data_IF_288716650195
#
_entry.id   IF_288716650195
#
_cell.length_a   1.000
_cell.length_b   1.000
_cell.length_c   1.000
_cell.angle_alpha   90.00
_cell.angle_beta   90.00
_cell.angle_gamma   90.00
#
_symmetry.space_group_name_H-M   'P 1'
#
loop_
_entity.id
_entity.type
_entity.pdbx_description
1 polymer ?
#
# COMPACT_ATOMS: atom_id res chain seq x y z
N UNK A 1 38.34 -0.39 21.13
CA UNK A 1 38.19 -0.73 22.68
C UNK A 1 37.48 -1.81 22.53
N UNK A 2 37.37 -2.43 21.82
CA UNK A 2 36.76 -3.97 22.01
C UNK A 2 37.41 -4.94 22.08
N UNK A 3 38.69 -5.06 21.87
CA UNK A 3 39.79 -6.17 22.85
C UNK A 3 40.37 -6.34 23.80
N UNK A 4 39.89 -5.39 24.28
CA UNK A 4 41.01 -5.35 25.51
C UNK A 4 40.85 -6.29 26.49
N UNK A 5 39.24 -7.29 26.86
CA UNK A 5 39.21 -8.33 27.43
C UNK A 5 39.63 -9.21 26.98
N UNK A 6 39.66 -10.00 25.56
CA UNK A 6 40.25 -10.71 24.85
C UNK A 6 41.74 -10.95 25.02
N UNK A 7 42.49 -9.37 24.76
CA UNK A 7 43.89 -9.49 24.72
C UNK A 7 44.11 -9.43 26.62
N UNK A 8 43.35 -9.37 27.51
CA UNK A 8 44.08 -9.92 28.83
C UNK A 8 43.72 -10.80 29.36
N UNK A 9 42.69 -11.59 28.96
CA UNK A 9 42.08 -13.08 28.73
C UNK A 9 42.93 -13.97 28.47
N UNK A 10 43.75 -13.45 27.05
CA UNK A 10 44.96 -14.44 26.29
C UNK A 10 46.69 -14.22 27.28
N UNK A 11 46.43 -13.08 27.72
CA UNK A 11 47.97 -12.15 28.57
C UNK A 11 48.03 -12.92 29.86
N UNK A 12 46.71 -12.67 30.46
CA UNK A 12 46.84 -12.82 32.38
C UNK A 12 46.30 -14.46 32.19
N UNK A 13 45.81 -15.14 31.47
CA UNK A 13 44.72 -16.26 32.02
C UNK A 13 45.39 -17.58 31.13
N UNK A 14 46.43 -16.98 30.29
CA UNK A 14 46.51 -18.27 29.04
C UNK A 14 46.03 -18.00 27.58
N UNK A 15 46.87 -18.75 26.59
CA UNK A 15 45.94 -19.07 25.56
C UNK A 15 44.68 -19.83 25.28
N UNK A 16 44.69 -20.25 26.25
CA UNK A 16 43.34 -21.69 26.03
C UNK A 16 41.94 -20.83 26.44
N UNK A 17 41.98 -20.06 27.87
CA UNK A 17 41.49 -19.50 28.19
C UNK A 17 41.15 -18.41 27.42
N UNK A 18 41.77 -17.75 26.66
CA UNK A 18 41.75 -16.87 25.85
C UNK A 18 41.01 -17.34 24.43
N UNK A 19 40.97 -18.41 24.17
CA UNK A 19 40.56 -19.29 22.82
C UNK A 19 39.46 -19.34 23.44
N UNK A 20 38.72 -20.09 24.72
CA UNK A 20 37.47 -20.24 25.10
C UNK A 20 36.86 -18.97 25.12
N UNK A 21 37.35 -17.71 26.10
CA UNK A 21 36.81 -16.52 25.54
C UNK A 21 36.52 -16.36 24.81
N UNK A 22 36.90 -16.12 23.49
CA UNK A 22 36.78 -15.52 21.91
C UNK A 22 35.71 -16.57 21.37
N UNK A 23 35.74 -17.93 21.59
CA UNK A 23 34.66 -18.96 20.64
C UNK A 23 33.31 -18.44 21.42
N UNK A 24 33.31 -18.43 22.96
CA UNK A 24 32.11 -18.03 23.98
C UNK A 24 31.67 -16.58 23.33
N UNK A 25 32.12 -15.37 22.97
CA UNK A 25 31.87 -14.48 22.78
C UNK A 25 31.31 -14.33 21.34
N UNK A 26 31.97 -15.59 20.49
CA UNK A 26 31.49 -15.24 18.99
C UNK A 26 30.19 -15.56 19.25
N UNK A 27 30.50 -17.12 19.72
CA UNK A 27 28.48 -17.93 19.91
C UNK A 27 27.57 -16.68 20.48
N UNK A 28 27.97 -16.44 21.91
CA UNK A 28 26.59 -15.27 22.51
C UNK A 28 26.53 -13.79 20.98
N UNK A 29 27.00 -13.47 20.52
CA UNK A 29 26.98 -12.69 19.43
C UNK A 29 26.01 -13.15 18.07
N UNK A 30 26.30 -14.32 17.81
CA UNK A 30 25.96 -15.16 16.76
C UNK A 30 24.05 -15.69 17.22
N UNK A 31 24.42 -16.12 18.35
CA UNK A 31 22.58 -16.60 19.11
C UNK A 31 21.78 -15.50 18.78
N UNK A 32 22.51 -14.14 19.68
CA UNK A 32 21.78 -12.74 19.64
C UNK A 32 21.29 -12.13 18.24
N UNK A 33 22.21 -12.47 17.06
CA UNK A 33 22.10 -12.30 15.75
C UNK A 33 20.68 -13.24 15.41
N UNK A 34 20.65 -14.64 15.79
CA UNK A 34 19.82 -15.73 15.38
C UNK A 34 18.12 -15.14 16.09
N UNK A 35 18.57 -14.99 17.05
CA UNK A 35 17.34 -14.15 17.97
C UNK A 35 16.59 -12.86 17.64
N UNK A 36 17.38 -12.00 17.20
CA UNK A 36 16.88 -10.82 16.60
C UNK A 36 16.41 -11.34 15.05
N UNK A 37 16.85 -12.35 14.41
CA UNK A 37 16.21 -12.51 12.68
C UNK A 37 14.85 -13.20 12.89
N UNK A 38 14.98 -14.17 14.42
CA UNK A 38 13.86 -14.95 14.88
C UNK A 38 12.21 -14.16 15.20
N UNK A 39 12.69 -12.90 15.97
CA UNK A 39 11.79 -12.27 16.22
C UNK A 39 11.10 -11.13 14.85
N UNK A 40 12.25 -10.72 13.74
CA UNK A 40 11.76 -10.14 12.56
C UNK A 40 11.03 -10.76 11.82
N UNK A 41 11.22 -12.21 11.27
CA UNK A 41 10.30 -13.54 11.19
C UNK A 41 8.71 -13.42 11.66
N UNK A 42 8.98 -13.15 12.79
CA UNK A 42 7.41 -13.28 13.30
C UNK A 42 6.81 -11.66 13.26
N UNK A 43 7.68 -10.71 13.17
CA UNK A 43 6.63 -9.37 13.58
C UNK A 43 6.45 -9.15 11.93
N UNK A 44 6.92 -9.05 11.18
CA UNK A 44 7.39 -8.50 9.64
C UNK A 44 5.66 -9.17 9.17
N UNK A 45 5.72 -10.28 8.90
CA UNK A 45 4.50 -11.41 8.16
C UNK A 45 3.77 -10.83 8.86
N UNK A 46 2.87 -10.36 10.07
CA UNK A 46 2.04 -9.80 10.95
C UNK A 46 1.18 -8.59 11.17
N UNK A 47 2.50 -7.52 10.31
CA UNK A 47 1.88 -6.32 11.07
C UNK A 47 2.21 -5.42 9.14
N UNK A 48 3.29 -5.63 8.26
CA UNK A 48 3.58 -5.16 6.97
C UNK A 48 2.65 -5.87 5.91
N UNK A 49 2.07 -6.61 5.75
CA UNK A 49 0.71 -6.67 4.85
C UNK A 49 -0.82 -5.64 5.25
N UNK A 50 -0.60 -5.65 6.39
CA UNK A 50 -1.99 -4.92 7.19
C UNK A 50 -1.83 -3.40 6.47
N UNK A 51 -0.79 -2.89 6.45
CA UNK A 51 -0.57 -1.61 6.14
C UNK A 51 -0.61 -1.48 4.50
N UNK A 52 -1.04 -2.72 3.80
CA UNK A 52 -0.50 -2.91 2.36
C UNK A 52 0.78 -2.42 1.54
N UNK A 53 1.79 -2.71 2.32
CA UNK A 53 3.43 -2.41 2.16
C UNK A 53 3.92 -3.08 1.80
N UNK A 54 3.55 -4.35 1.89
CA UNK A 54 4.33 -5.73 1.63
C UNK A 54 3.81 -6.70 0.23
N UNK A 55 4.53 -7.26 -0.31
CA UNK A 55 4.08 -8.16 -1.46
C UNK A 55 3.87 -9.22 -0.86
N UNK A 56 2.88 -9.97 -1.73
CA UNK A 56 2.26 -11.41 -1.07
C UNK A 56 3.26 -12.70 -0.30
N UNK A 57 4.46 -12.69 -1.21
CA UNK A 57 6.13 -13.07 -1.03
C UNK A 57 6.12 -13.13 0.62
N UNK A 58 6.08 -11.67 1.17
CA UNK A 58 6.37 -11.19 2.84
C UNK A 58 5.92 -11.74 3.71
N UNK A 59 4.63 -12.53 3.45
CA UNK A 59 3.94 -13.36 4.44
C UNK A 59 4.68 -14.42 4.34
N UNK A 60 5.38 -15.30 3.69
CA UNK A 60 6.39 -16.21 3.60
C UNK A 60 7.44 -16.04 4.49
N UNK A 61 7.93 -17.14 4.99
CA UNK A 61 9.13 -16.91 5.89
C UNK A 61 10.82 -17.38 5.01
N UNK A 62 10.40 -18.27 4.39
CA UNK A 62 11.67 -18.53 3.43
C UNK A 62 12.41 -17.70 2.63
N UNK A 63 11.58 -16.56 1.92
CA UNK A 63 11.87 -15.57 1.10
C UNK A 63 12.22 -14.39 2.19
N UNK A 64 12.06 -14.54 3.54
CA UNK A 64 12.02 -13.46 4.12
C UNK A 64 13.65 -13.40 4.98
N UNK A 65 13.52 -14.63 5.06
CA UNK A 65 15.18 -15.14 5.59
C UNK A 65 16.26 -14.54 4.46
N UNK A 66 15.89 -14.95 3.33
CA UNK A 66 16.74 -14.60 2.43
C UNK A 66 17.15 -13.03 1.78
N UNK A 67 15.90 -12.59 2.38
CA UNK A 67 15.68 -10.69 2.36
C UNK A 67 16.56 -10.34 3.30
N UNK A 68 16.42 -11.05 4.63
CA UNK A 68 17.41 -10.03 5.55
C UNK A 68 18.74 -10.86 5.95
N UNK A 69 19.34 -11.80 5.03
CA UNK A 69 20.30 -12.35 5.28
C UNK A 69 21.41 -11.39 4.08
N UNK A 70 20.68 -11.36 3.14
CA UNK A 70 20.72 -10.41 2.03
C UNK A 70 21.03 -8.82 2.57
N UNK A 71 20.04 -8.54 2.98
CA UNK A 71 20.76 -6.78 3.86
C UNK A 71 21.64 -7.25 4.41
N UNK A 72 21.72 -8.33 5.14
CA UNK A 72 22.77 -8.26 6.46
C UNK A 72 24.39 -8.31 5.49
N UNK A 73 24.64 -9.12 4.98
CA UNK A 73 25.66 -9.10 4.09
C UNK A 73 25.77 -8.00 3.47
N UNK A 74 24.76 -7.28 2.56
CA UNK A 74 25.06 -5.80 2.35
C UNK A 74 25.77 -4.84 2.96
N UNK A 75 24.99 -4.64 4.16
CA UNK A 75 25.81 -4.17 5.38
C UNK A 75 27.17 -4.14 5.74
N UNK A 76 27.12 -5.36 6.17
CA UNK A 76 28.54 -6.01 6.36
C UNK A 76 29.91 -5.43 5.56
N UNK A 77 29.36 -5.24 4.15
CA UNK A 77 30.11 -5.03 2.92
C UNK A 77 30.58 -3.74 2.99
N UNK A 78 29.22 -2.74 2.89
CA UNK A 78 29.11 -1.38 3.51
C UNK A 78 30.15 -0.67 4.32
N UNK A 79 30.02 -1.86 5.15
CA UNK A 79 30.95 -0.83 7.05
C UNK A 79 32.29 -1.80 6.99
N UNK A 80 32.96 -2.53 5.89
CA UNK A 80 33.86 -3.10 5.82
C UNK A 80 33.84 -4.04 6.73
N UNK A 81 33.11 -4.85 7.30
CA UNK A 81 33.21 -5.54 8.62
C UNK A 81 33.56 -4.86 10.22
N UNK A 82 33.62 -3.64 10.04
CA UNK A 82 33.84 -2.63 11.36
C UNK A 82 32.55 -2.46 12.37
N UNK A 83 32.64 -3.17 13.29
CA UNK A 83 31.79 -3.21 14.36
C UNK A 83 31.54 -1.97 14.93
N UNK A 84 32.67 -0.97 15.03
CA UNK A 84 32.56 0.37 15.72
C UNK A 84 31.62 1.69 15.12
N UNK A 85 31.92 1.37 13.42
CA UNK A 85 31.33 1.99 12.20
C UNK A 85 29.82 1.61 12.78
N UNK A 86 29.75 0.43 12.63
CA UNK A 86 27.93 -0.07 12.79
C UNK A 86 27.43 0.12 13.93
N UNK A 87 27.94 0.27 15.06
CA UNK A 87 27.87 0.14 16.81
C UNK A 87 26.89 1.80 16.75
N UNK A 88 27.14 2.83 16.11
CA UNK A 88 25.92 4.21 15.77
C UNK A 88 25.08 3.83 15.80
N UNK A 89 24.72 3.34 14.46
CA UNK A 89 23.35 2.94 13.79
C UNK A 89 22.71 2.24 14.71
N UNK A 90 23.26 0.70 15.30
CA UNK A 90 22.60 0.13 16.25
C UNK A 90 22.17 0.81 17.54
N UNK A 91 22.87 1.88 18.07
CA UNK A 91 22.37 2.86 19.53
C UNK A 91 21.27 3.69 18.83
N UNK A 92 21.39 4.19 17.73
CA UNK A 92 20.77 5.10 17.43
C UNK A 92 19.19 4.50 17.49
N UNK A 93 19.08 2.94 16.37
CA UNK A 93 17.95 2.43 16.45
C UNK A 93 17.27 1.82 17.76
N UNK A 94 18.58 1.32 18.80
CA UNK A 94 17.36 0.90 19.87
C UNK A 94 17.21 2.17 20.73
N UNK A 95 17.93 3.64 20.67
CA UNK A 95 17.33 4.78 21.42
C UNK A 95 16.18 5.13 20.81
N UNK A 96 16.13 5.14 19.70
CA UNK A 96 14.70 5.52 18.67
C UNK A 96 13.43 4.47 19.72
N UNK A 97 13.42 3.33 19.23
CA UNK A 97 12.55 2.26 19.85
C UNK A 97 12.18 2.65 21.22
N UNK A 98 13.29 3.05 22.08
CA UNK A 98 13.09 3.31 23.85
C UNK A 98 12.36 4.41 23.62
N UNK A 99 12.72 5.54 23.18
CA UNK A 99 11.72 7.04 23.06
C UNK A 99 10.84 6.65 22.62
N UNK A 100 10.85 6.16 21.42
CA UNK A 100 9.34 5.81 21.10
C UNK A 100 8.22 4.72 22.10
N UNK A 101 8.83 4.75 22.60
CA UNK A 101 8.28 3.76 23.88
C UNK A 101 7.54 4.39 24.87
N UNK A 102 8.63 5.18 25.62
CA UNK A 102 8.53 6.29 26.89
C UNK A 102 7.63 7.14 26.10
N UNK A 103 7.53 7.76 24.68
CA UNK A 103 6.44 8.35 24.50
C UNK A 103 5.02 8.18 24.29
N UNK A 104 5.30 7.08 23.97
CA UNK A 104 4.01 6.12 23.47
C UNK A 104 3.03 6.20 25.11
N UNK A 105 4.06 5.68 26.44
CA UNK A 105 3.19 4.98 28.11
C UNK A 105 2.92 6.62 28.73
N UNK A 106 4.06 7.92 28.09
CA UNK A 106 3.64 8.70 28.80
C UNK A 106 2.15 9.62 28.35
N UNK A 107 2.13 9.37 26.59
CA UNK A 107 0.56 9.43 26.05
C UNK A 107 -0.69 9.06 26.87
N UNK A 108 -0.15 7.52 26.95
CA UNK A 108 -0.86 6.54 27.23
C UNK A 108 -1.49 7.03 28.87
N UNK A 109 -0.29 7.46 29.67
CA UNK A 109 -0.83 7.63 31.35
C UNK A 109 -1.40 9.12 31.58
N UNK A 110 -0.89 10.06 30.65
CA UNK A 110 -1.46 11.19 30.47
C UNK A 110 -3.04 11.50 29.94
N UNK A 111 -3.47 10.27 29.41
CA UNK A 111 -4.87 10.02 28.76
C UNK A 111 -5.65 9.35 29.46
N UNK A 112 -5.29 8.61 30.72
CA UNK A 112 -5.67 8.13 31.91
C UNK A 112 -5.80 8.70 33.39
N UNK A 113 -5.19 10.12 32.81
CA UNK A 113 -5.01 10.93 34.28
C UNK A 113 -3.99 10.44 35.41
N UNK A 114 -3.39 9.52 35.34
CA UNK A 114 -2.57 8.82 36.10
C UNK A 114 -1.10 10.03 36.13
N UNK A 115 -0.74 10.40 37.85
CA UNK A 115 0.10 10.97 38.23
C UNK A 115 1.87 10.26 37.49
N UNK A 116 1.56 9.12 37.49
CA UNK A 116 2.94 8.55 36.93
C UNK A 116 3.14 9.39 35.46
N UNK A 117 2.42 10.27 34.92
CA UNK A 117 2.72 10.27 33.74
C UNK A 117 3.95 11.30 33.39
N UNK A 118 4.00 12.31 34.67
CA UNK A 118 5.24 12.96 35.02
C UNK A 118 6.41 12.52 34.92
N UNK A 119 7.02 11.21 35.72
CA UNK A 119 7.96 10.13 35.48
C UNK A 119 8.15 10.07 34.53
N UNK A 120 7.24 9.41 33.59
CA UNK A 120 7.42 8.81 31.93
C UNK A 120 7.88 9.91 31.07
N UNK A 121 7.41 11.44 31.51
CA UNK A 121 7.65 12.58 30.25
C UNK A 121 9.08 12.79 31.00
N UNK A 122 9.80 12.84 32.32
CA UNK A 122 11.33 12.82 32.54
C UNK A 122 11.91 11.95 31.39
N UNK A 123 11.54 10.55 31.49
CA UNK A 123 12.36 9.22 31.20
C UNK A 123 12.13 9.93 29.47
N UNK A 124 11.12 10.32 28.62
CA UNK A 124 11.07 10.46 27.60
C UNK A 124 11.90 12.11 27.24
N UNK A 125 11.81 12.66 27.62
CA UNK A 125 13.09 14.04 28.00
C UNK A 125 14.54 13.01 27.90
N UNK A 126 14.80 12.56 28.64
CA UNK A 126 16.33 11.63 28.46
C UNK A 126 16.56 11.38 27.79
N UNK A 127 15.43 10.34 26.99
CA UNK A 127 15.80 9.93 26.12
C UNK A 127 15.90 10.51 24.55
N UNK A 128 15.15 11.62 24.47
CA UNK A 128 15.00 12.68 23.51
C UNK A 128 16.57 13.49 23.32
N UNK A 129 17.20 13.81 24.48
CA UNK A 129 18.35 14.39 24.94
C UNK A 129 19.28 13.20 24.34
N UNK A 130 19.50 12.24 24.93
CA UNK A 130 20.38 10.79 24.43
C UNK A 130 20.70 10.55 23.05
N UNK A 131 19.19 10.70 22.32
CA UNK A 131 18.99 10.83 20.70
C UNK A 131 20.21 11.93 19.96
N UNK A 132 19.73 13.49 20.57
CA UNK A 132 20.31 14.57 20.49
C UNK A 132 21.78 14.19 20.40
N UNK A 133 22.60 13.69 21.60
CA UNK A 133 24.03 13.87 21.45
C UNK A 133 24.19 12.75 20.76
N UNK A 134 23.50 11.43 20.74
CA UNK A 134 24.41 10.58 20.12
C UNK A 134 24.61 10.62 18.48
N UNK A 135 23.34 11.30 17.82
CA UNK A 135 23.19 12.13 16.72
C UNK A 135 24.54 12.64 16.14
N UNK A 136 24.51 13.73 17.03
CA UNK A 136 25.59 14.62 16.91
C UNK A 136 27.12 14.34 17.16
N UNK A 137 27.27 13.04 17.78
CA UNK A 137 28.53 12.41 18.33
C UNK A 137 28.96 11.12 16.64
N UNK A 138 27.59 10.36 16.49
CA UNK A 138 28.47 9.10 15.48
C UNK A 138 26.55 9.48 14.62
N UNK A 139 27.24 10.12 13.55
CA UNK A 139 25.77 10.34 12.44
C UNK A 139 25.68 9.54 11.30
N UNK A 140 26.59 8.58 11.83
CA UNK A 140 26.24 7.41 10.96
C UNK A 140 25.13 6.24 11.30
N UNK A 141 24.35 6.57 12.41
CA UNK A 141 23.08 5.91 12.72
C UNK A 141 21.84 6.48 11.55
N UNK A 142 22.37 7.72 11.50
CA UNK A 142 20.81 8.51 10.29
C UNK A 142 21.19 8.34 8.99
N UNK A 143 22.38 8.30 8.58
CA UNK A 143 22.89 7.93 7.44
C UNK A 143 21.83 6.71 7.11
N UNK A 144 22.02 5.54 7.74
CA UNK A 144 21.74 4.20 7.64
C UNK A 144 19.96 4.67 7.67
N UNK A 145 20.03 4.92 8.63
CA UNK A 145 18.05 5.28 8.64
C UNK A 145 17.12 5.36 7.95
N UNK A 146 17.91 6.63 6.99
CA UNK A 146 17.42 7.65 5.91
C UNK A 146 18.39 6.98 4.43
N UNK A 147 18.55 6.22 4.49
CA UNK A 147 18.78 5.17 3.31
C UNK A 147 17.64 4.19 3.69
N UNK A 148 17.31 3.24 4.64
CA UNK A 148 16.66 2.38 4.97
C UNK A 148 14.66 3.01 4.55
N UNK A 149 14.94 3.91 5.44
CA UNK A 149 13.40 4.57 5.09
C UNK A 149 13.19 5.21 3.40
N UNK A 150 14.23 5.85 2.95
CA UNK A 150 14.38 5.78 1.02
C UNK A 150 14.49 4.38 0.48
N UNK A 151 14.41 3.48 1.48
CA UNK A 151 14.23 1.96 0.14
C UNK A 151 13.14 1.60 0.78
N UNK A 152 12.31 1.57 1.94
CA UNK A 152 10.74 1.24 2.27
C UNK A 152 9.97 2.02 1.11
N UNK A 153 10.28 3.28 1.68
CA UNK A 153 9.30 4.33 0.86
C UNK A 153 9.54 4.12 -0.85
N UNK A 154 10.64 4.12 -1.91
CA UNK A 154 10.56 3.13 -2.66
C UNK A 154 9.99 1.90 -3.24
N UNK A 155 10.50 0.55 -2.33
CA UNK A 155 9.86 -0.05 -2.45
C UNK A 155 8.34 -0.01 -2.32
N UNK A 156 7.93 0.39 -1.50
CA UNK A 156 6.37 0.87 -1.41
C UNK A 156 5.94 1.28 -2.10
N UNK A 157 6.13 2.53 -2.97
CA UNK A 157 6.15 3.21 -4.10
C UNK A 157 5.99 2.45 -5.16
N UNK A 158 7.18 1.40 -5.77
CA UNK A 158 7.14 0.32 -6.72
C UNK A 158 6.36 -0.73 -6.25
N UNK A 159 5.93 -1.25 -5.18
CA UNK A 159 5.07 -2.18 -4.57
C UNK A 159 3.45 -1.59 -4.90
N UNK A 160 3.41 -0.28 -4.38
CA UNK A 160 2.08 0.48 -4.97
C UNK A 160 1.84 0.65 -6.27
N UNK A 161 2.61 0.72 -6.80
CA UNK A 161 2.53 0.74 -8.89
C UNK A 161 2.52 0.11 -9.71
N UNK A 162 2.92 -1.30 -8.92
CA UNK A 162 2.81 -2.55 -9.85
C UNK A 162 1.00 -2.86 -9.58
N UNK A 163 1.00 -3.23 -8.59
CA UNK A 163 -0.49 -3.71 -7.55
C UNK A 163 -1.74 -2.99 -7.95
N UNK A 164 -1.17 -1.48 -8.68
CA UNK A 164 -2.50 -0.75 -9.09
C UNK A 164 -3.30 -0.59 -10.06
N UNK A 165 -2.30 -1.93 -11.02
CA UNK A 165 -2.30 -2.26 -12.67
C UNK A 165 -3.27 -3.74 -12.09
N UNK A 166 -3.34 -4.47 -11.21
CA UNK A 166 -3.98 -5.45 -11.08
C UNK A 166 -5.55 -5.88 -11.45
N UNK A 167 -5.65 -6.58 -11.85
CA UNK A 167 -7.53 -6.38 -11.43
C UNK A 167 -7.58 -7.58 -10.21
N UNK A 168 -7.85 -6.89 -8.89
CA UNK A 168 -7.87 -7.95 -8.10
C UNK A 168 -9.64 -7.94 -7.34
N UNK A 169 -10.57 -8.31 -9.11
CA UNK A 169 -11.68 -8.69 -8.17
C UNK A 169 -12.30 -10.31 -8.41
N UNK A 170 -11.92 -10.73 -7.03
CA UNK A 170 -12.33 -12.25 -6.92
C UNK A 170 -13.58 -12.70 -7.37
N UNK A 171 -14.78 -11.70 -7.08
CA UNK A 171 -16.42 -12.17 -7.36
C UNK A 171 -17.30 -10.74 -7.60
N UNK A 172 -17.42 -11.04 -8.54
CA UNK A 172 -18.70 -10.22 -8.32
C UNK A 172 -20.34 -10.17 -8.30
N UNK A 173 -20.76 -9.27 -7.32
CA UNK A 173 -22.35 -10.39 -6.73
C UNK A 173 -23.21 -9.06 -7.37
N UNK A 174 -24.19 -9.40 -8.11
CA UNK A 174 -25.06 -8.06 -8.43
C UNK A 174 -26.44 -8.31 -7.63
N UNK A 175 -26.72 -7.49 -7.37
CA UNK A 175 -28.57 -7.74 -7.07
C UNK A 175 -29.05 -7.44 -8.14
N UNK A 176 -30.76 -8.22 -7.68
CA UNK A 176 -31.77 -8.70 -8.37
C UNK A 176 -32.17 -6.74 -9.64
N UNK A 177 -32.19 -5.87 -9.01
CA UNK A 177 -32.23 -4.90 -10.09
C UNK A 177 -30.88 -4.75 -10.77
N UNK A 178 -29.49 -4.75 -10.48
CA UNK A 178 -28.88 -4.57 -11.64
C UNK A 178 -28.69 -5.98 -12.25
N UNK A 179 -28.87 -6.81 -11.84
CA UNK A 179 -28.59 -8.09 -12.58
C UNK A 179 -29.91 -7.65 -13.76
N UNK A 180 -31.27 -7.76 -13.81
CA UNK A 180 -32.26 -7.22 -14.24
C UNK A 180 -31.91 -6.46 -15.27
N UNK A 181 -31.51 -4.80 -15.00
CA UNK A 181 -30.94 -4.01 -15.83
C UNK A 181 -30.27 -4.76 -16.84
N UNK A 182 -28.70 -5.13 -16.81
CA UNK A 182 -27.67 -6.19 -17.24
C UNK A 182 -28.07 -6.93 -18.32
N UNK A 183 -29.30 -7.38 -18.18
CA UNK A 183 -29.86 -8.42 -18.95
C UNK A 183 -31.00 -7.94 -20.10
N UNK A 184 -31.56 -6.75 -19.60
CA UNK A 184 -32.48 -5.85 -20.75
C UNK A 184 -31.29 -4.61 -21.31
N UNK A 185 -30.52 -4.50 -20.90
CA UNK A 185 -29.52 -3.84 -21.68
C UNK A 185 -29.12 -4.59 -22.83
N UNK A 186 -28.73 -6.55 -22.03
CA UNK A 186 -27.67 -7.06 -23.25
C UNK A 186 -28.87 -7.72 -24.59
N UNK A 187 -30.41 -7.49 -24.19
CA UNK A 187 -30.97 -7.77 -25.59
C UNK A 187 -31.07 -6.69 -26.25
N UNK A 188 -31.24 -5.47 -25.72
CA UNK A 188 -31.63 -4.28 -26.79
C UNK A 188 -30.36 -3.60 -27.07
N UNK A 189 -28.96 -4.06 -27.00
CA UNK A 189 -28.18 -2.93 -28.29
C UNK A 189 -26.46 -3.81 -27.63
N UNK A 190 -25.82 -2.62 -27.91
CA UNK A 190 -24.94 -2.09 -27.17
C UNK A 190 -24.56 -2.07 -25.77
N UNK A 191 -23.65 -2.36 -25.10
CA UNK A 191 -23.27 -2.13 -23.51
C UNK A 191 -22.80 -1.25 -23.66
N UNK A 192 -23.65 -0.40 -23.32
CA UNK A 192 -23.08 1.31 -22.65
C UNK A 192 -22.72 1.79 -21.39
N UNK A 193 -21.65 2.08 -20.87
CA UNK A 193 -21.80 2.13 -19.42
C UNK A 193 -21.24 4.01 -19.64
N UNK A 194 -21.81 4.87 -18.94
CA UNK A 194 -21.56 6.15 -18.23
C UNK A 194 -21.05 5.97 -16.67
N UNK A 195 -19.69 6.39 -17.05
CA UNK A 195 -19.17 6.42 -15.19
C UNK A 195 -19.62 7.85 -14.97
N UNK A 196 -19.91 8.12 -13.70
CA UNK A 196 -20.51 9.06 -12.82
C UNK A 196 -19.85 8.92 -11.48
N UNK A 197 -19.19 10.43 -11.34
CA UNK A 197 -19.05 10.49 -10.01
C UNK A 197 -20.15 11.46 -8.86
N UNK A 198 -20.72 11.29 -8.18
CA UNK A 198 -22.07 11.75 -7.47
C UNK A 198 -21.63 12.82 -6.75
N UNK A 199 -22.29 14.00 -7.02
CA UNK A 199 -22.35 14.95 -6.70
C UNK A 199 -23.44 15.76 -5.61
N UNK A 200 -24.76 15.69 -6.12
CA UNK A 200 -26.13 16.13 -5.73
C UNK A 200 -27.01 14.82 -5.37
N UNK A 201 -26.24 14.03 -6.97
CA UNK A 201 -27.29 12.83 -6.70
C UNK A 201 -28.43 12.78 -7.02
N UNK A 202 -29.11 14.31 -7.67
CA UNK A 202 -30.36 14.39 -8.35
C UNK A 202 -30.52 14.31 -10.13
N UNK A 203 -31.44 14.38 -10.12
CA UNK A 203 -32.14 13.83 -11.68
C UNK A 203 -31.79 15.30 -12.43
N UNK A 204 -31.25 16.05 -11.97
CA UNK A 204 -30.44 17.54 -13.19
C UNK A 204 -29.06 16.59 -13.45
N UNK A 205 -28.22 16.50 -12.41
CA UNK A 205 -27.25 15.28 -12.47
C UNK A 205 -26.86 14.93 -13.46
N UNK A 206 -27.80 13.56 -13.82
CA UNK A 206 -28.14 12.27 -14.49
C UNK A 206 -28.56 13.14 -16.03
N UNK A 207 -29.73 13.75 -15.84
CA UNK A 207 -29.76 14.34 -17.46
C UNK A 207 -28.77 15.34 -17.96
N UNK A 208 -28.39 16.07 -16.98
CA UNK A 208 -27.13 16.68 -17.86
C UNK A 208 -25.87 16.11 -18.50
N UNK A 209 -25.44 15.24 -17.77
CA UNK A 209 -24.60 13.87 -18.31
C UNK A 209 -24.87 12.70 -19.36
N UNK A 210 -26.16 12.31 -19.47
CA UNK A 210 -26.52 12.04 -20.28
C UNK A 210 -26.31 12.32 -21.84
N UNK A 211 -27.03 13.82 -21.41
CA UNK A 211 -27.10 14.93 -22.64
C UNK A 211 -25.78 15.19 -23.18
N UNK A 212 -25.20 15.40 -22.03
CA UNK A 212 -22.86 15.96 -22.68
C UNK A 212 -22.93 14.30 -23.00
N UNK A 213 -23.11 13.21 -23.05
CA UNK A 213 -22.23 12.04 -22.97
C UNK A 213 -23.09 11.36 -24.45
N UNK A 214 -24.14 11.71 -24.87
CA UNK A 214 -25.13 11.64 -26.06
C UNK A 214 -24.30 12.37 -27.27
N UNK A 215 -24.39 13.73 -27.01
CA UNK A 215 -23.98 14.70 -27.80
C UNK A 215 -22.50 14.49 -28.07
N UNK A 216 -21.14 14.96 -27.34
CA UNK A 216 -19.77 14.39 -27.56
C UNK A 216 -19.79 13.04 -28.23
N UNK A 217 -20.16 12.21 -28.00
CA UNK A 217 -20.13 10.15 -28.33
C UNK A 217 -20.90 10.16 -29.63
N UNK A 218 -22.14 10.73 -30.02
CA UNK A 218 -22.78 10.63 -31.04
C UNK A 218 -24.08 9.54 -30.52
N UNK A 219 -24.06 9.05 -29.47
CA UNK A 219 -24.87 8.11 -28.88
C UNK A 219 -26.16 8.32 -29.33
N UNK A 220 -27.05 7.29 -30.02
CA UNK A 220 -28.13 7.44 -30.64
C UNK A 220 -29.41 7.56 -29.95
N UNK A 221 -29.97 7.93 -29.34
CA UNK A 221 -31.72 7.94 -28.68
C UNK A 221 -32.20 7.00 -28.23
N UNK A 222 -32.00 6.51 -28.95
CA UNK A 222 -32.81 4.82 -28.48
C UNK A 222 -31.74 4.38 -28.05
N UNK A 223 -30.92 4.18 -28.03
CA UNK A 223 -29.60 3.12 -27.15
C UNK A 223 -29.77 3.65 -24.97
N UNK A 224 -30.05 2.69 -24.92
CA UNK A 224 -30.05 2.94 -23.59
C UNK A 224 -28.52 3.21 -22.97
N UNK A 225 -28.59 3.29 -21.93
CA UNK A 225 -27.04 4.08 -20.98
C UNK A 225 -27.73 3.30 -19.85
N UNK A 226 -26.56 3.16 -19.12
CA UNK A 226 -26.58 2.25 -17.96
C UNK A 226 -25.75 3.37 -17.11
N UNK A 227 -26.01 3.98 -16.01
CA UNK A 227 -24.67 4.63 -14.94
C UNK A 227 -24.20 3.81 -14.37
N UNK A 228 -22.46 4.09 -14.44
CA UNK A 228 -21.34 3.56 -13.23
C UNK A 228 -20.94 4.50 -12.18
N UNK A 229 -21.50 4.39 -10.85
CA UNK A 229 -21.04 4.81 -9.69
C UNK A 229 -20.24 4.30 -8.94
N UNK A 230 -18.99 4.51 -8.28
CA UNK A 230 -18.12 3.63 -7.53
C UNK A 230 -17.87 5.10 -6.77
N UNK A 231 -18.24 4.47 -5.56
CA UNK A 231 -18.15 5.33 -3.95
C UNK A 231 -16.11 4.60 -3.36
N UNK A 232 -15.32 5.50 -3.34
CA UNK A 232 -14.16 5.48 -2.43
C UNK A 232 -14.42 4.30 -1.20
N UNK A 233 -14.26 3.63 -0.91
CA UNK A 233 -13.90 2.74 0.43
C UNK A 233 -12.64 2.13 0.83
N UNK A 234 -12.64 1.86 2.09
CA UNK A 234 -11.50 1.79 3.00
C UNK A 234 -10.93 0.16 2.36
N UNK A 235 -9.30 0.50 1.68
CA UNK A 235 -8.77 -0.44 1.32
C UNK A 235 -8.41 -1.88 2.57
N UNK A 236 -8.97 -1.23 3.56
CA UNK A 236 -8.44 -2.43 4.61
C UNK A 236 -9.38 -3.13 5.29
N UNK A 237 -10.83 -2.90 4.58
CA UNK A 237 -11.72 -3.73 4.95
C UNK A 237 -12.40 -4.74 3.62
N UNK A 238 -11.72 -4.77 2.15
CA UNK A 238 -11.77 -4.76 0.93
C UNK A 238 -11.59 -6.35 0.79
N UNK A 239 -12.43 -7.25 0.57
CA UNK A 239 -12.00 -8.59 0.78
C UNK A 239 -12.41 -9.58 -0.74
N UNK A 240 -12.10 -8.61 -1.69
CA UNK A 240 -12.52 -8.80 -3.67
C UNK A 240 -13.38 -9.24 -4.05
N UNK A 241 -14.54 -8.68 -3.07
CA UNK A 241 -15.42 -9.20 -3.66
C UNK A 241 -16.20 -7.92 -3.68
N UNK A 242 -16.56 -7.12 -4.94
CA UNK A 242 -17.20 -6.23 -5.67
C UNK A 242 -18.93 -6.23 -5.85
N UNK A 243 -19.88 -5.63 -4.41
CA UNK A 243 -21.23 -5.71 -4.65
C UNK A 243 -21.66 -5.02 -5.58
N UNK A 244 -22.45 -4.65 -6.75
CA UNK A 244 -23.18 -3.83 -7.32
C UNK A 244 -25.01 -3.63 -7.08
N UNK A 245 -24.84 -2.57 -7.00
CA UNK A 245 -26.43 -2.54 -6.57
C UNK A 245 -27.27 -1.79 -7.58
N UNK A 246 -28.41 -2.09 -7.71
CA UNK A 246 -29.38 -0.78 -8.98
C UNK A 246 -29.89 -0.13 -8.26
N UNK A 247 -29.76 1.23 -8.28
CA UNK A 247 -30.43 2.34 -7.85
C UNK A 247 -31.43 2.84 -8.94
N UNK A 248 -32.50 3.60 -8.93
CA UNK A 248 -33.35 3.90 -9.63
C UNK A 248 -33.60 5.62 -9.40
N UNK A 249 -33.29 6.75 -9.71
CA UNK A 249 -33.36 8.14 -9.66
C UNK A 249 -34.40 8.43 -10.77
N UNK A 250 -35.62 8.35 -10.36
CA UNK A 250 -36.81 9.37 -11.19
C UNK A 250 -36.34 8.83 -13.01
N UNK A 251 -35.95 7.41 -13.16
CA UNK A 251 -36.13 6.75 -14.26
C UNK A 251 -34.88 6.61 -14.70
N UNK A 252 -33.95 7.11 -13.84
CA UNK A 252 -32.51 6.83 -14.11
C UNK A 252 -31.74 5.67 -13.72
N UNK A 253 -31.18 4.52 -14.80
CA UNK A 253 -31.00 3.60 -13.95
C UNK A 253 -29.44 3.68 -13.68
N UNK A 254 -29.04 3.45 -12.17
CA UNK A 254 -27.44 3.34 -12.14
C UNK A 254 -27.11 2.47 -11.28
N UNK A 255 -25.81 1.88 -11.68
CA UNK A 255 -25.14 0.43 -10.50
C UNK A 255 -24.32 1.39 -9.86
N UNK A 256 -24.76 1.03 -8.20
CA UNK A 256 -23.62 1.56 -7.07
C UNK A 256 -22.60 0.77 -7.19
N UNK A 257 -21.50 0.58 -6.84
CA UNK A 257 -20.68 0.22 -5.85
C UNK A 257 -19.63 0.79 -5.04
N UNK A 258 -18.84 0.08 -4.13
CA UNK A 258 -17.81 0.50 -3.59
C UNK A 258 -16.13 -0.14 -3.40
N UNK A 259 -15.57 1.24 -3.38
CA UNK A 259 -14.39 0.11 -3.95
C UNK A 259 -12.92 0.94 -3.57
N UNK A 260 -11.84 -0.08 -2.79
CA UNK A 260 -10.92 1.18 -2.42
C UNK A 260 -10.30 1.68 -3.91
N UNK A 261 -10.15 1.60 -5.10
CA UNK A 261 -9.87 1.67 -6.32
C UNK A 261 -10.80 1.47 -7.57
N UNK A 262 -11.06 2.96 -7.49
CA UNK A 262 -12.40 3.37 -8.61
C UNK A 262 -12.08 2.47 -10.26
N UNK A 263 -10.84 3.08 -10.65
CA UNK A 263 -10.41 2.27 -12.03
C UNK A 263 -10.48 0.88 -12.38
N UNK A 264 -9.99 0.24 -11.08
CA UNK A 264 -10.04 -1.37 -11.20
C UNK A 264 -11.43 -1.69 -10.89
N UNK A 265 -12.39 -1.13 -10.07
CA UNK A 265 -14.15 -1.79 -9.96
C UNK A 265 -14.54 -1.73 -11.22
N UNK A 266 -14.17 -0.07 -12.19
CA UNK A 266 -14.79 0.10 -13.67
C UNK A 266 -14.02 -1.20 -14.42
N UNK A 267 -12.94 -1.55 -14.33
CA UNK A 267 -12.24 -2.25 -15.24
C UNK A 267 -12.72 -3.55 -15.36
N UNK A 268 -13.27 -4.51 -13.37
CA UNK A 268 -13.40 -5.55 -13.34
C UNK A 268 -14.87 -5.58 -14.04
N UNK A 269 -16.02 -4.52 -13.67
CA UNK A 269 -16.91 -4.54 -14.10
C UNK A 269 -17.00 -4.93 -15.52
N UNK A 270 -16.77 -3.88 -16.08
CA UNK A 270 -16.32 -4.09 -18.06
C UNK A 270 -15.85 -5.58 -18.63
N UNK A 271 -14.93 -6.09 -17.51
CA UNK A 271 -14.54 -7.54 -18.06
C UNK A 271 -15.85 -8.67 -17.73
N UNK A 272 -16.18 -8.27 -16.68
CA UNK A 272 -17.25 -9.16 -16.08
C UNK A 272 -18.21 -9.07 -17.00
N UNK A 273 -19.05 -8.09 -17.24
CA UNK A 273 -20.03 -7.86 -18.74
C UNK A 273 -19.78 -8.35 -19.76
N UNK A 274 -18.63 -8.10 -20.31
CA UNK A 274 -17.77 -8.98 -21.35
C UNK A 274 -17.94 -10.45 -21.69
N UNK A 275 -17.64 -10.98 -20.51
CA UNK A 275 -17.20 -12.32 -20.01
C UNK A 275 -18.82 -13.01 -19.80
N UNK A 276 -19.64 -12.24 -19.20
CA UNK A 276 -20.98 -12.71 -19.03
C UNK A 276 -22.06 -12.62 -20.11
N UNK A 277 -21.58 -11.36 -21.05
CA UNK A 277 -23.11 -11.54 -22.22
C UNK A 277 -22.04 -11.86 -23.73
N UNK A 278 -20.82 -12.27 -23.72
CA UNK A 278 -20.04 -12.22 -24.85
C UNK A 278 -20.29 -11.05 -25.82
N UNK A 279 -20.64 -9.53 -25.27
CA UNK A 279 -20.32 -8.28 -25.89
C UNK A 279 -19.19 -7.40 -25.20
N UNK A 280 -18.48 -6.75 -26.19
CA UNK A 280 -17.72 -5.99 -26.14
C UNK A 280 -18.34 -4.08 -25.27
N UNK A 281 -18.63 -4.21 -23.95
CA UNK A 281 -18.71 -3.05 -23.47
C UNK A 281 -17.78 -1.98 -23.68
N UNK A 282 -18.76 -0.43 -23.63
CA UNK A 282 -18.11 0.79 -23.96
C UNK A 282 -18.43 1.30 -22.86
N UNK A 283 -17.20 1.84 -22.44
CA UNK A 283 -17.47 2.71 -20.81
C UNK A 283 -17.03 4.28 -21.32
N UNK A 284 -17.54 5.50 -21.30
CA UNK A 284 -17.60 6.36 -21.44
C UNK A 284 -17.09 7.26 -19.74
N UNK A 285 -15.94 8.09 -20.12
CA UNK A 285 -15.56 9.00 -18.91
C UNK A 285 -15.60 10.19 -18.91
N UNK A 286 -16.31 11.39 -18.35
CA UNK A 286 -15.75 12.93 -18.00
C UNK A 286 -14.52 13.31 -18.13
N UNK A 287 -14.17 14.33 -18.70
CA UNK A 287 -12.95 15.23 -18.69
C UNK A 287 -12.82 15.31 -17.04
N UNK A 288 -11.60 15.47 -16.08
CA UNK A 288 -11.64 15.60 -15.28
C UNK A 288 -11.06 17.04 -15.31
N UNK A 289 -11.88 18.18 -15.19
CA UNK A 289 -11.25 19.61 -15.37
C UNK A 289 -10.58 20.00 -13.97
N UNK A 290 -8.98 19.93 -14.21
CA UNK A 290 -8.48 20.40 -13.18
C UNK A 290 -6.67 20.41 -13.85
N UNK A 291 -5.69 20.59 -13.21
CA UNK A 291 -4.21 20.66 -13.43
C UNK A 291 -3.79 19.41 -13.65
N UNK A 292 -3.24 18.65 -15.11
CA UNK A 292 -2.36 17.44 -14.76
C UNK A 292 -1.62 16.99 -13.66
N UNK A 293 -0.66 17.87 -13.09
CA UNK A 293 0.40 17.99 -12.37
C UNK A 293 -0.45 17.83 -10.69
N UNK A 294 -1.40 18.14 -10.62
CA UNK A 294 -2.38 18.37 -8.95
C UNK A 294 -2.73 16.33 -9.43
N UNK A 295 -3.50 16.11 -10.36
CA UNK A 295 -3.91 14.40 -10.71
C UNK A 295 -2.53 13.18 -10.15
N UNK A 296 -1.52 14.01 -11.31
CA UNK A 296 -0.30 12.70 -10.83
C UNK A 296 0.38 13.03 -9.88
N UNK A 297 0.39 14.26 -8.96
CA UNK A 297 0.54 14.23 -7.48
C UNK A 297 -0.31 13.27 -6.30
N UNK A 298 -1.91 13.48 -6.85
CA UNK A 298 -2.77 12.89 -5.91
C UNK A 298 -2.83 11.28 -6.36
N UNK A 299 -2.58 10.70 -7.44
CA UNK A 299 -2.15 9.45 -7.68
C UNK A 299 -0.97 8.78 -7.23
N UNK A 300 0.20 9.66 -6.95
CA UNK A 300 0.98 9.41 -6.35
C UNK A 300 1.19 9.05 -4.54
N UNK A 301 0.33 9.83 -4.12
CA UNK A 301 -0.19 10.19 -2.31
C UNK A 301 -1.26 9.59 -2.26
N UNK A 302 -2.09 9.62 -2.73
CA UNK A 302 -3.74 9.06 -2.39
C UNK A 302 -3.90 7.52 -3.21
N UNK A 303 -3.20 7.71 -4.41
CA UNK A 303 -3.96 6.55 -5.44
C UNK A 303 -5.10 6.44 -6.67
N UNK A 304 -5.38 8.51 -6.17
CA UNK A 304 -6.68 8.87 -7.09
C UNK A 304 -6.07 9.50 -8.06
N UNK A 305 -5.92 8.83 -9.61
CA UNK A 305 -5.38 9.80 -10.62
C UNK A 305 -6.53 9.91 -11.44
N UNK A 306 -6.24 10.40 -12.52
CA UNK A 306 -6.91 10.07 -14.09
C UNK A 306 -7.38 8.74 -13.83
N UNK A 307 -9.19 8.71 -13.95
CA UNK A 307 -9.74 7.18 -14.07
C UNK A 307 -9.16 6.81 -15.16
N UNK A 308 -10.11 7.71 -16.59
CA UNK A 308 -10.13 6.71 -17.53
C UNK A 308 -8.49 6.05 -18.19
N UNK A 309 -7.40 6.95 -18.21
CA UNK A 309 -6.39 6.06 -18.19
C UNK A 309 -6.05 4.90 -17.93
N UNK A 310 -5.75 5.12 -16.42
CA UNK A 310 -5.74 3.92 -15.52
C UNK A 310 -6.66 2.98 -16.13
N UNK A 311 -7.54 3.16 -15.84
CA UNK A 311 -8.74 1.83 -16.50
C UNK A 311 -8.40 1.40 -18.11
N UNK A 312 -8.06 2.49 -18.55
CA UNK A 312 -7.86 1.90 -19.97
C UNK A 312 -6.31 0.78 -19.90
N UNK A 313 -5.38 1.36 -18.95
CA UNK A 313 -4.01 0.15 -18.51
C UNK A 313 -4.21 -0.65 -18.11
N UNK A 314 -5.22 -1.02 -17.20
CA UNK A 314 -6.09 -2.03 -16.52
C UNK A 314 -6.47 -2.86 -17.16
N UNK A 315 -6.94 -2.65 -18.14
CA UNK A 315 -7.86 -3.51 -19.28
C UNK A 315 -6.92 -4.23 -20.57
N UNK A 316 -5.77 -2.92 -20.65
CA UNK A 316 -4.54 -3.26 -21.40
C UNK A 316 -3.66 -5.06 -20.70
N UNK A 317 -3.40 -4.48 -19.45
CA UNK A 317 -2.75 -5.83 -18.32
C UNK A 317 -3.52 -7.02 -18.87
N UNK A 318 -4.90 -6.97 -18.52
CA UNK A 318 -5.38 -7.67 -18.11
C UNK A 318 -6.22 -8.76 -19.44
N UNK A 319 -6.71 -8.05 -20.48
CA UNK A 319 -7.11 -8.77 -21.71
C UNK A 319 -5.27 -8.81 -22.73
N UNK A 320 -4.91 -9.61 -22.98
CA UNK A 320 -4.46 -9.25 -23.94
C UNK A 320 -4.44 -9.23 -25.74
N UNK A 321 -5.68 -9.51 -25.97
CA UNK A 321 -6.09 -9.64 -27.37
C UNK A 321 -7.23 -8.28 -26.82
N UNK A 322 -6.18 -7.23 -28.10
CA UNK A 322 -6.76 -5.47 -28.21
C UNK A 322 -8.28 -5.51 -28.85
N UNK A 323 -9.03 -7.43 -29.49
CA UNK A 323 -9.97 -6.98 -29.82
C UNK A 323 -11.44 -7.40 -28.92
N UNK A 324 -10.63 -7.63 -27.67
CA UNK A 324 -11.63 -8.75 -26.74
C UNK A 324 -11.28 -7.53 -25.62
N UNK A 325 -11.16 -6.54 -25.53
CA UNK A 325 -10.74 -5.40 -24.88
C UNK A 325 -11.79 -4.93 -24.41
N UNK A 326 -12.71 -4.21 -23.70
CA UNK A 326 -13.84 -3.24 -22.91
C UNK A 326 -13.28 -1.70 -24.01
N UNK A 327 -14.22 -0.96 -24.90
CA UNK A 327 -13.59 0.29 -25.03
C UNK A 327 -14.03 1.42 -24.31
N UNK A 328 -12.61 1.69 -23.64
CA UNK A 328 -12.74 3.46 -23.24
C UNK A 328 -13.03 4.22 -24.12
N UNK A 329 -13.77 5.43 -23.94
CA UNK A 329 -14.04 6.48 -24.49
C UNK A 329 -13.71 7.37 -23.43
N UNK A 330 -12.69 8.57 -23.82
CA UNK A 330 -12.73 9.86 -22.93
C UNK A 330 -13.46 11.05 -23.90
N UNK A 331 -14.57 11.35 -23.21
CA UNK A 331 -15.71 12.48 -24.33
C UNK A 331 -15.13 13.68 -24.71
N UNK A 332 -14.78 14.04 -26.04
CA UNK A 332 -14.40 15.29 -26.64
C UNK A 332 -14.71 15.39 -27.70
#
# INVERSE_FOLDING_TARGET
YGRALSYLAHTMLGGIFGTVYDVSTILILWFAGASAMAGLLNIVPRYLPRYGMAPDWARATRPLVLVFTGICAIVTIAFEADVASQGGAYATGVLALMASAAVAVTISEWRKRHKAWLGFAIVTLIFIYTIIVGIIEQPSGIKIASLFILGIVLASFVSRALRSTEVRIDKIELDDTAQKWIDELNEEGELRIVTNRREGGDVAEYRFKEHEKRVDNHIPSSDQILFYEVEPGDSSEFKGKLIIRGVDVEGYKILRTQAPAVPNAIAGFLLYLRDKTGKIPHVYFGWSEGNPLIYLARYILFGEGDTAPVTREILRQAEDDPEMRPNVHVGG
#
